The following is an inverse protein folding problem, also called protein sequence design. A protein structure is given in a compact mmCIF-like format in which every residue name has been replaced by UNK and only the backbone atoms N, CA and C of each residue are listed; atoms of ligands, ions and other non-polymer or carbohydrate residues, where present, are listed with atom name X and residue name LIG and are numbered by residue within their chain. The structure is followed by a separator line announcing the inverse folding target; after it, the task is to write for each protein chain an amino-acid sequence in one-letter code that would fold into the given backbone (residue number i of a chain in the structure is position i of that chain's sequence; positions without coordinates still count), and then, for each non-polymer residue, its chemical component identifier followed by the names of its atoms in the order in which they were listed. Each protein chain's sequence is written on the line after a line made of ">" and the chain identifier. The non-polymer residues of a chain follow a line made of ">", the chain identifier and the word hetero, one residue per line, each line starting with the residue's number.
data_IF_124676287623
#
_entry.id   IF_124676287623
#
_cell.length_a   1.000
_cell.length_b   1.000
_cell.length_c   1.000
_cell.angle_alpha   90.00
_cell.angle_beta   90.00
_cell.angle_gamma   90.00
#
_symmetry.space_group_name_H-M   'P 1'
#
loop_
_entity.id
_entity.type
_entity.pdbx_description
1 polymer ?
#
# COMPACT_ATOMS: atom_id res chain seq x y z
N UNK A 1 -8.86 10.28 -86.49
CA UNK A 1 -9.21 10.41 -85.21
C UNK A 1 -8.40 9.16 -84.40
N UNK A 2 -8.11 9.09 -82.86
CA UNK A 2 -8.13 8.61 -82.00
C UNK A 2 -6.92 7.72 -81.67
N UNK A 3 -5.82 8.10 -81.95
CA UNK A 3 -4.76 8.05 -81.18
C UNK A 3 -3.65 8.43 -80.41
N UNK A 4 -4.26 9.74 -80.12
CA UNK A 4 -4.14 10.74 -79.29
C UNK A 4 -4.95 10.87 -78.12
N UNK A 5 -6.32 10.25 -78.63
CA UNK A 5 -7.15 10.02 -76.98
C UNK A 5 -6.69 8.67 -76.31
N UNK A 6 -6.08 7.76 -77.11
CA UNK A 6 -5.63 6.25 -76.21
C UNK A 6 -4.61 6.46 -75.71
N UNK A 7 -3.38 7.52 -76.26
CA UNK A 7 -2.17 7.85 -75.33
C UNK A 7 -2.56 8.79 -74.17
N UNK A 8 -4.03 9.99 -73.90
CA UNK A 8 -4.16 10.52 -73.01
C UNK A 8 -4.65 9.13 -71.86
N UNK A 9 -5.44 8.25 -72.67
CA UNK A 9 -6.13 7.44 -71.65
C UNK A 9 -5.25 7.02 -70.68
N UNK A 10 -4.23 6.06 -71.64
CA UNK A 10 -2.71 5.27 -70.82
C UNK A 10 -2.08 6.23 -69.89
N UNK A 11 -1.91 7.13 -69.68
CA UNK A 11 -0.84 8.58 -69.35
C UNK A 11 -1.84 8.63 -67.90
N UNK A 12 -2.63 8.62 -68.15
CA UNK A 12 -4.01 9.07 -66.69
C UNK A 12 -4.02 7.52 -66.23
N UNK A 13 -4.09 6.58 -66.38
CA UNK A 13 -4.29 5.27 -65.56
C UNK A 13 -2.64 4.57 -65.22
N UNK A 14 -1.74 5.34 -65.83
CA UNK A 14 -0.22 5.38 -65.34
C UNK A 14 -0.32 5.56 -64.07
N UNK A 15 -0.68 7.05 -63.78
CA UNK A 15 -0.90 7.64 -62.49
C UNK A 15 -1.46 7.11 -61.37
N UNK A 16 -1.97 6.08 -61.81
CA UNK A 16 -2.82 5.91 -60.30
C UNK A 16 -2.32 4.24 -59.78
N UNK A 17 -1.34 3.95 -60.69
CA UNK A 17 -0.73 2.52 -59.97
C UNK A 17 0.99 3.12 -59.60
N UNK A 18 0.50 3.96 -58.85
CA UNK A 18 1.65 4.73 -57.70
C UNK A 18 1.43 3.97 -56.43
N UNK A 19 2.08 2.43 -55.85
CA UNK A 19 1.51 2.35 -54.16
C UNK A 19 2.06 3.40 -53.62
N UNK A 20 1.14 4.08 -52.99
CA UNK A 20 1.23 5.26 -51.87
C UNK A 20 1.90 4.27 -50.49
N UNK A 21 3.19 4.32 -50.77
CA UNK A 21 4.07 3.89 -49.54
C UNK A 21 3.96 4.97 -48.61
N UNK A 22 2.63 4.37 -47.70
CA UNK A 22 2.54 4.83 -46.73
C UNK A 22 4.05 4.86 -45.70
N UNK A 23 4.82 6.21 -45.97
CA UNK A 23 5.98 5.81 -45.10
C UNK A 23 5.33 6.32 -43.60
N UNK A 24 5.14 5.53 -43.25
CA UNK A 24 4.71 5.38 -41.57
C UNK A 24 6.31 6.36 -40.94
N UNK A 25 6.08 7.52 -41.09
CA UNK A 25 6.83 8.23 -39.99
C UNK A 25 7.22 7.35 -39.10
N UNK A 26 8.58 6.19 -38.25
CA UNK A 26 8.07 5.81 -37.19
C UNK A 26 8.85 7.36 -36.42
N UNK A 27 8.09 7.69 -35.45
CA UNK A 27 8.58 8.94 -34.62
C UNK A 27 9.41 8.53 -33.82
N UNK A 28 10.82 9.45 -34.18
CA UNK A 28 12.13 8.98 -33.57
C UNK A 28 12.00 9.75 -32.47
N UNK A 29 10.76 10.31 -31.79
CA UNK A 29 10.61 11.04 -31.02
C UNK A 29 9.66 9.75 -29.52
N UNK A 30 9.81 8.96 -29.51
CA UNK A 30 9.61 8.12 -28.69
C UNK A 30 10.58 6.86 -27.98
N UNK A 31 11.97 7.85 -27.94
CA UNK A 31 13.29 7.31 -27.66
C UNK A 31 13.36 7.70 -25.94
N UNK A 32 13.70 6.81 -25.05
CA UNK A 32 13.61 8.21 -23.81
C UNK A 32 15.29 8.35 -23.96
N UNK A 33 15.96 9.69 -23.86
CA UNK A 33 16.86 10.32 -23.48
C UNK A 33 17.54 10.40 -22.45
N UNK A 34 16.78 10.40 -21.39
CA UNK A 34 17.46 10.75 -19.76
C UNK A 34 15.93 10.35 -18.91
N UNK A 35 16.16 9.89 -17.74
CA UNK A 35 15.89 9.62 -16.67
C UNK A 35 16.45 10.69 -15.85
N UNK A 36 15.50 11.14 -14.92
CA UNK A 36 15.54 12.41 -14.28
C UNK A 36 14.99 11.55 -12.97
N UNK A 37 15.35 11.64 -11.71
CA UNK A 37 14.65 11.29 -10.66
C UNK A 37 14.87 12.88 -9.35
N UNK A 38 14.14 12.92 -8.84
CA UNK A 38 13.61 13.53 -7.92
C UNK A 38 13.05 13.54 -6.77
N UNK A 39 13.34 14.68 -5.40
CA UNK A 39 12.63 13.91 -4.36
C UNK A 39 13.40 12.92 -3.34
N UNK A 40 14.57 11.79 -3.93
CA UNK A 40 15.53 11.21 -2.79
C UNK A 40 15.96 11.69 -2.07
N UNK A 41 16.35 11.12 -0.35
CA UNK A 41 16.69 11.65 0.03
C UNK A 41 17.94 10.91 1.19
N UNK A 42 17.68 10.04 1.51
CA UNK A 42 18.04 8.83 2.00
C UNK A 42 18.34 7.71 1.00
N UNK A 43 17.65 7.42 -0.21
CA UNK A 43 17.43 6.60 -0.89
C UNK A 43 18.55 6.70 -2.07
N UNK A 44 19.51 5.82 -2.44
CA UNK A 44 21.07 6.82 -3.00
C UNK A 44 19.76 6.64 -4.99
N UNK A 45 20.26 7.42 -5.93
CA UNK A 45 19.85 7.16 -7.14
C UNK A 45 20.19 5.98 -8.15
N UNK A 46 21.09 5.14 -8.09
CA UNK A 46 21.46 3.62 -8.46
C UNK A 46 20.88 2.95 -7.82
N UNK A 47 19.96 2.78 -6.58
CA UNK A 47 19.25 1.71 -6.05
C UNK A 47 17.68 2.32 -6.72
N UNK A 48 17.57 3.62 -6.96
CA UNK A 48 16.11 3.53 -7.46
C UNK A 48 15.62 3.61 -8.95
N UNK A 49 17.00 2.97 -9.51
CA UNK A 49 17.34 3.00 -11.10
C UNK A 49 17.18 1.38 -11.15
N UNK A 50 17.79 0.60 -10.65
CA UNK A 50 17.77 -0.82 -9.89
C UNK A 50 16.35 -1.34 -10.35
N UNK A 51 15.34 -0.48 -10.07
CA UNK A 51 14.11 -0.45 -9.68
C UNK A 51 13.18 -0.04 -11.10
N UNK A 52 13.76 0.49 -11.56
CA UNK A 52 13.05 0.68 -12.95
C UNK A 52 13.29 0.17 -14.35
N UNK A 53 11.92 -0.51 -14.93
CA UNK A 53 11.87 -1.54 -16.10
C UNK A 53 12.24 -0.79 -17.28
N UNK A 54 12.76 0.49 -17.16
CA UNK A 54 13.43 1.36 -18.55
C UNK A 54 14.84 1.70 -18.56
N UNK A 55 15.34 1.89 -19.57
CA UNK A 55 16.95 2.42 -20.14
C UNK A 55 16.66 3.23 -20.60
N UNK A 56 17.84 4.11 -20.72
CA UNK A 56 18.35 5.21 -22.00
C UNK A 56 18.20 4.69 -23.12
N UNK A 57 17.82 5.45 -23.97
CA UNK A 57 17.97 4.93 -25.31
C UNK A 57 16.57 3.36 -26.04
N UNK A 58 15.80 3.20 -25.34
CA UNK A 58 14.78 2.31 -25.03
C UNK A 58 13.59 3.30 -25.41
N UNK A 59 12.88 2.54 -25.99
CA UNK A 59 11.28 3.25 -26.90
C UNK A 59 10.39 3.13 -25.44
N UNK A 60 9.63 4.28 -25.66
CA UNK A 60 8.89 4.77 -24.54
C UNK A 60 7.47 3.43 -24.09
N UNK A 61 7.07 2.75 -23.38
CA UNK A 61 6.60 1.92 -23.17
C UNK A 61 5.92 1.77 -21.80
N UNK A 62 4.72 2.26 -21.74
CA UNK A 62 3.64 2.39 -20.42
C UNK A 62 3.52 1.63 -19.56
N UNK A 63 3.29 -0.01 -20.38
CA UNK A 63 3.44 -1.11 -19.26
C UNK A 63 4.55 -0.83 -18.54
N UNK A 64 5.70 -0.89 -19.00
CA UNK A 64 7.36 -0.69 -18.57
C UNK A 64 7.10 0.12 -16.82
N UNK A 65 6.93 1.59 -17.69
CA UNK A 65 6.65 2.54 -16.69
C UNK A 65 5.75 1.94 -15.16
N UNK A 66 4.65 1.71 -15.56
CA UNK A 66 3.68 0.90 -14.96
C UNK A 66 4.41 0.00 -14.05
N UNK A 67 4.99 -1.21 -14.31
CA UNK A 67 5.55 -1.66 -13.89
C UNK A 67 7.08 -1.23 -13.03
N UNK A 68 7.53 -0.67 -13.55
CA UNK A 68 8.46 0.60 -12.43
C UNK A 68 7.73 1.13 -11.46
N UNK A 69 6.59 1.63 -11.55
CA UNK A 69 6.09 1.87 -10.50
C UNK A 69 5.73 0.95 -9.51
N UNK A 70 5.14 0.14 -9.66
CA UNK A 70 5.33 -0.86 -9.09
C UNK A 70 5.59 -1.66 -8.22
N UNK A 71 6.92 -1.74 -8.82
CA UNK A 71 8.65 -2.19 -8.24
C UNK A 71 8.60 -1.09 -7.00
N UNK A 72 8.85 0.05 -7.47
CA UNK A 72 9.05 0.67 -6.73
C UNK A 72 7.89 0.47 -5.28
N UNK A 73 6.84 1.07 -5.32
CA UNK A 73 5.86 1.14 -4.72
C UNK A 73 5.93 -0.18 -3.72
N UNK A 74 6.30 -1.34 -4.30
CA UNK A 74 6.73 -2.70 -3.49
C UNK A 74 8.07 -2.39 -2.87
N UNK A 75 8.73 -1.93 -2.78
CA UNK A 75 9.97 -2.19 -1.91
C UNK A 75 9.75 -1.48 -0.28
N UNK A 76 8.57 -0.60 -0.62
CA UNK A 76 8.23 0.32 1.07
C UNK A 76 9.25 1.39 1.58
N UNK A 77 10.00 1.94 -0.24
CA UNK A 77 10.54 2.35 0.77
C UNK A 77 10.34 4.53 0.41
N UNK A 78 9.05 4.36 -0.33
CA UNK A 78 8.51 5.71 -0.82
C UNK A 78 7.11 5.58 -0.66
N UNK A 79 6.63 6.89 0.16
CA UNK A 79 4.95 7.13 0.43
C UNK A 79 4.50 7.66 -0.74
N UNK A 80 4.74 8.15 -1.77
CA UNK A 80 4.75 8.31 -2.85
C UNK A 80 5.73 8.24 -4.28
N UNK A 81 5.08 7.49 -5.22
CA UNK A 81 6.03 7.77 -6.25
C UNK A 81 5.27 8.29 -7.68
N UNK A 82 5.73 9.14 -8.44
CA UNK A 82 4.97 9.72 -9.93
C UNK A 82 6.26 9.47 -10.80
N UNK A 83 5.42 9.39 -11.90
CA UNK A 83 6.40 9.04 -13.38
C UNK A 83 5.68 9.53 -14.53
N UNK A 84 6.46 10.99 -14.39
CA UNK A 84 5.86 11.71 -15.83
C UNK A 84 6.88 11.48 -17.26
N UNK A 85 6.43 11.92 -18.24
CA UNK A 85 7.03 12.06 -19.22
C UNK A 85 7.42 13.63 -19.82
N UNK A 86 8.32 14.20 -19.92
CA UNK A 86 8.42 15.74 -20.88
C UNK A 86 9.44 15.35 -22.12
N UNK A 87 8.56 15.25 -23.15
CA UNK A 87 9.17 15.26 -24.34
C UNK A 87 9.96 13.45 -24.42
N UNK A 88 11.59 13.72 -24.64
CA UNK A 88 12.34 12.15 -24.59
C UNK A 88 12.38 11.38 -23.17
N UNK A 89 11.94 13.01 -21.74
CA UNK A 89 12.94 12.43 -20.51
C UNK A 89 11.79 11.57 -19.63
N UNK A 90 12.18 10.56 -19.23
CA UNK A 90 11.45 10.29 -17.99
C UNK A 90 11.75 11.10 -16.46
N UNK A 91 10.55 11.76 -16.22
CA UNK A 91 10.90 12.23 -14.18
C UNK A 91 10.02 11.52 -13.72
N UNK A 92 10.65 10.87 -12.73
CA UNK A 92 10.46 10.37 -11.42
C UNK A 92 10.65 10.85 -10.31
N UNK A 93 9.63 11.03 -9.70
CA UNK A 93 9.16 12.06 -8.40
C UNK A 93 9.08 11.16 -7.10
N UNK A 94 9.98 10.71 -6.46
CA UNK A 94 10.02 9.98 -5.15
C UNK A 94 9.99 10.76 -3.71
N UNK A 95 8.63 10.28 -2.92
CA UNK A 95 8.79 10.89 -1.61
C UNK A 95 8.78 9.58 -0.83
N UNK A 96 10.32 9.77 -0.04
CA UNK A 96 10.34 8.50 1.24
C UNK A 96 9.30 8.56 2.05
N UNK A 97 9.54 7.47 2.33
CA UNK A 97 8.66 7.05 3.69
C UNK A 97 9.56 7.59 4.98
N UNK A 98 9.18 8.01 6.10
CA UNK A 98 9.66 8.61 7.40
C UNK A 98 10.45 7.21 8.23
N UNK A 99 11.45 7.25 8.91
CA UNK A 99 11.46 6.74 10.12
C UNK A 99 10.99 6.72 10.90
N UNK A 100 10.52 5.61 11.71
CA UNK A 100 9.66 5.23 13.21
C UNK A 100 11.60 5.74 13.97
N UNK A 101 11.22 6.91 14.83
CA UNK A 101 11.91 6.93 15.81
C UNK A 101 11.51 6.69 17.17
N UNK A 102 10.48 6.42 17.51
CA UNK A 102 9.57 5.47 18.43
C UNK A 102 8.36 5.15 18.62
N UNK A 103 7.98 4.16 19.65
CA UNK A 103 6.44 3.42 19.16
C UNK A 103 6.04 3.75 20.81
N UNK A 104 5.16 3.93 20.43
CA UNK A 104 4.49 4.60 22.54
C UNK A 104 3.14 4.13 22.41
N UNK A 105 2.06 3.58 23.59
CA UNK A 105 1.26 3.19 23.84
C UNK A 105 0.98 3.91 24.86
N UNK A 106 -0.56 4.43 24.98
CA UNK A 106 -1.29 5.46 25.89
C UNK A 106 -2.12 5.18 25.90
N UNK A 107 -3.16 4.64 27.36
CA UNK A 107 -4.36 4.91 27.71
C UNK A 107 -4.52 2.81 27.94
N UNK A 108 -3.33 1.89 27.72
CA UNK A 108 -3.42 0.61 28.21
C UNK A 108 -2.89 0.38 29.77
N UNK A 109 -3.97 -0.04 30.20
CA UNK A 109 -4.37 -0.43 31.75
C UNK A 109 -4.47 -1.74 32.26
N UNK A 110 -4.43 -2.69 30.94
CA UNK A 110 -4.76 -4.22 30.99
C UNK A 110 -3.61 -4.72 30.54
N UNK A 111 -2.71 -4.29 29.81
CA UNK A 111 -2.15 -4.89 28.84
C UNK A 111 -0.62 -4.03 28.61
N UNK A 112 0.40 -4.95 29.52
CA UNK A 112 1.49 -3.61 28.97
C UNK A 112 2.62 -3.45 27.91
N UNK A 113 3.06 -2.26 28.21
CA UNK A 113 3.91 -1.89 27.21
C UNK A 113 4.54 -2.68 26.06
N UNK A 114 5.50 -3.68 27.36
CA UNK A 114 6.20 -4.92 26.38
C UNK A 114 5.59 -5.65 25.65
N UNK A 115 4.18 -5.73 26.17
CA UNK A 115 3.44 -7.01 25.36
C UNK A 115 2.71 -6.61 24.56
N UNK A 116 2.14 -5.10 24.50
CA UNK A 116 2.31 -4.72 23.10
C UNK A 116 3.17 -4.29 21.95
N UNK A 117 4.58 -4.21 22.51
CA UNK A 117 5.51 -3.73 21.78
C UNK A 117 6.08 -4.81 21.41
N UNK A 118 5.82 -6.40 21.94
CA UNK A 118 6.12 -7.37 21.00
C UNK A 118 4.91 -7.83 20.10
N UNK A 119 3.90 -7.00 20.12
CA UNK A 119 2.66 -7.79 19.25
C UNK A 119 2.79 -7.04 17.35
N UNK A 120 3.37 -5.64 17.83
CA UNK A 120 3.50 -4.43 16.61
C UNK A 120 4.45 -4.99 16.06
N UNK A 121 4.50 -4.34 14.51
CA UNK A 121 5.48 -4.59 13.48
C UNK A 121 6.39 -3.84 13.30
N UNK A 122 5.88 -2.80 13.99
CA UNK A 122 6.24 -1.32 13.48
C UNK A 122 7.63 -0.65 15.12
N UNK A 123 8.62 -0.67 14.79
CA UNK A 123 9.52 -1.04 15.50
C UNK A 123 10.61 0.76 15.27
N UNK A 124 11.25 1.01 16.89
CA UNK A 124 12.03 2.15 16.04
C UNK A 124 12.79 1.54 14.92
N UNK A 125 13.44 2.70 14.45
CA UNK A 125 14.71 2.75 13.06
C UNK A 125 14.08 1.66 12.08
N UNK A 126 12.59 1.26 12.35
CA UNK A 126 11.76 0.63 10.90
C UNK A 126 11.72 1.86 9.87
N UNK A 127 11.31 1.27 8.73
CA UNK A 127 10.74 2.50 7.77
C UNK A 127 8.73 2.28 8.04
N UNK A 128 8.41 3.28 8.64
CA UNK A 128 6.82 3.40 8.55
C UNK A 128 6.39 3.50 7.04
N UNK A 129 5.01 2.56 7.21
CA UNK A 129 3.95 2.82 6.13
C UNK A 129 2.96 2.54 6.58
N UNK A 130 1.96 2.98 6.04
CA UNK A 130 0.43 2.91 6.21
C UNK A 130 0.04 2.50 6.82
N UNK A 131 0.26 0.68 5.46
CA UNK A 131 -0.29 -0.88 5.60
C UNK A 131 -0.21 -1.20 7.05
N UNK A 132 1.34 -0.81 7.27
CA UNK A 132 1.38 -1.40 8.63
C UNK A 132 0.64 -1.06 9.92
N UNK A 133 1.03 0.42 9.69
CA UNK A 133 0.16 0.95 11.09
C UNK A 133 -1.54 0.35 11.14
N UNK A 134 -1.95 -0.05 9.90
CA UNK A 134 -3.48 -0.09 10.22
C UNK A 134 -3.17 -2.11 10.59
N UNK A 135 -2.40 -2.78 9.95
CA UNK A 135 -2.01 -4.35 10.09
C UNK A 135 -1.72 -4.16 11.93
N UNK A 136 -0.90 -2.94 12.45
CA UNK A 136 -0.78 -3.78 13.75
C UNK A 136 -2.16 -2.80 14.77
N UNK A 137 -2.76 -1.87 14.47
CA UNK A 137 -3.29 -1.59 15.21
C UNK A 137 -4.94 -2.85 15.13
N UNK A 138 -5.12 -3.77 14.07
CA UNK A 138 -5.71 -4.82 14.33
C UNK A 138 -5.13 -5.91 15.05
N UNK A 139 -3.84 -5.99 15.14
CA UNK A 139 -3.54 -7.00 16.31
C UNK A 139 -3.29 -6.63 17.29
N UNK A 140 -2.72 -5.33 18.14
CA UNK A 140 -3.34 -4.44 19.32
C UNK A 140 -5.28 -5.20 19.36
N UNK A 141 -5.97 -4.57 18.81
CA UNK A 141 -7.52 -5.00 18.46
C UNK A 141 -7.35 -6.69 19.16
N UNK A 142 -7.15 -7.40 18.33
CA UNK A 142 -7.19 -8.80 18.59
C UNK A 142 -6.62 -9.74 19.66
N UNK A 143 -5.44 -8.78 20.12
CA UNK A 143 -5.18 -8.85 21.56
C UNK A 143 -6.08 -8.73 22.77
N UNK A 144 -6.15 -7.60 22.97
CA UNK A 144 -7.25 -7.09 23.84
C UNK A 144 -8.58 -8.44 23.69
N UNK A 145 -9.34 -8.54 22.26
CA UNK A 145 -10.11 -9.47 22.63
C UNK A 145 -10.12 -10.78 22.75
N UNK A 146 -8.58 -11.35 22.75
CA UNK A 146 -8.24 -12.65 23.27
C UNK A 146 -8.06 -12.95 24.67
N UNK A 147 -7.72 -11.15 25.61
CA UNK A 147 -8.02 -10.73 27.05
C UNK A 147 -9.40 -10.65 27.27
N UNK A 148 -10.60 -10.55 26.82
CA UNK A 148 -11.82 -10.44 26.43
C UNK A 148 -12.45 -8.93 26.73
N UNK A 149 -11.59 -8.49 26.34
CA UNK A 149 -12.20 -6.80 26.23
C UNK A 149 -12.81 -6.52 24.56
N UNK A 150 -13.95 -6.36 24.41
CA UNK A 150 -14.44 -6.27 23.40
C UNK A 150 -15.05 -4.73 22.94
N UNK A 151 -14.96 -4.39 23.84
CA UNK A 151 -14.68 -2.70 24.15
C UNK A 151 -13.99 -1.65 23.29
N UNK A 152 -12.57 -2.20 23.25
CA UNK A 152 -11.60 -1.99 22.88
C UNK A 152 -11.42 -0.66 22.29
N UNK A 153 -10.79 -0.03 21.68
CA UNK A 153 -10.78 0.88 20.43
C UNK A 153 -9.20 1.58 20.31
N UNK A 154 -8.37 1.42 19.19
CA UNK A 154 -7.27 1.99 19.37
C UNK A 154 -7.29 2.99 17.91
N UNK A 155 -6.44 4.43 18.29
CA UNK A 155 -6.23 5.07 17.40
C UNK A 155 -5.20 5.41 17.05
N UNK A 156 -4.49 5.44 16.09
CA UNK A 156 -2.90 5.65 15.83
C UNK A 156 -2.87 7.22 16.03
N UNK A 157 -1.88 7.75 16.15
CA UNK A 157 -1.65 8.83 16.38
C UNK A 157 -0.31 9.24 15.56
N UNK A 158 0.35 9.94 14.29
CA UNK A 158 1.76 10.41 13.67
C UNK A 158 2.04 11.47 13.87
N UNK A 159 3.17 11.17 14.78
CA UNK A 159 3.86 13.23 15.40
C UNK A 159 5.08 12.95 13.87
N UNK A 160 4.73 14.55 13.01
CA UNK A 160 5.84 14.31 12.38
C UNK A 160 7.17 14.93 12.94
N UNK A 161 8.40 14.70 12.68
CA UNK A 161 9.34 15.16 13.17
C UNK A 161 10.55 15.59 12.08
N UNK A 162 12.02 16.46 12.57
CA UNK A 162 12.67 16.36 11.70
C UNK A 162 13.44 15.15 11.23
N UNK A 163 13.87 16.02 9.59
CA UNK A 163 14.67 14.60 8.89
C UNK A 163 14.14 13.43 8.46
N UNK A 164 12.67 13.79 8.35
CA UNK A 164 12.07 12.61 7.75
C UNK A 164 11.64 11.16 8.75
N UNK A 165 11.21 11.58 9.95
CA UNK A 165 10.93 10.98 11.34
C UNK A 165 9.65 10.98 11.69
N UNK A 166 9.29 9.86 12.26
CA UNK A 166 8.10 10.20 12.71
C UNK A 166 7.93 9.29 14.31
N UNK A 167 6.96 9.72 15.51
CA UNK A 167 6.93 9.13 16.28
C UNK A 167 5.22 8.73 15.92
N UNK A 168 5.26 7.23 16.98
CA UNK A 168 4.06 6.92 16.79
C UNK A 168 3.43 6.12 18.20
N UNK A 169 2.26 6.86 18.32
CA UNK A 169 1.91 6.77 19.54
C UNK A 169 0.42 6.12 19.54
N UNK A 170 0.02 4.65 19.79
CA UNK A 170 -1.01 4.42 20.07
C UNK A 170 -2.06 4.77 20.83
N UNK A 171 -3.40 5.31 20.80
CA UNK A 171 -3.88 5.89 21.77
C UNK A 171 -4.87 4.69 21.94
N UNK A 172 -5.08 4.18 22.95
CA UNK A 172 -5.17 2.81 23.28
C UNK A 172 -6.93 3.31 24.19
N UNK A 173 -8.28 2.87 24.20
CA UNK A 173 -9.24 3.50 24.81
C UNK A 173 -10.27 1.38 25.33
N UNK A 174 -9.77 1.18 26.39
CA UNK A 174 -9.98 -0.45 26.57
C UNK A 174 -11.83 -0.08 26.78
N UNK A 175 -12.17 0.96 27.30
CA UNK A 175 -13.92 0.64 26.72
C UNK A 175 -14.02 0.44 28.54
N UNK A 176 -15.81 -0.26 28.82
CA UNK A 176 -16.02 -0.61 30.10
C UNK A 176 -15.82 -2.11 29.89
N UNK A 177 -15.31 -2.07 30.90
CA UNK A 177 -15.83 -4.03 31.33
C UNK A 177 -16.43 -4.90 30.73
N UNK A 178 -16.44 -5.62 29.87
CA UNK A 178 -16.96 -6.93 29.18
C UNK A 178 -17.66 -7.81 30.83
N UNK A 179 -18.79 -7.63 31.14
CA UNK A 179 -19.05 -9.01 31.84
C UNK A 179 -20.18 -9.73 31.76
N UNK A 180 -20.71 -10.74 31.41
CA UNK A 180 -20.99 -11.91 31.20
C UNK A 180 -22.88 -11.97 32.40
N UNK A 181 -23.58 -11.01 32.13
CA UNK A 181 -24.72 -11.17 33.62
C UNK A 181 -25.49 -12.08 33.44
N UNK A 182 -25.96 -13.16 32.50
CA UNK A 182 -26.60 -13.80 32.38
C UNK A 182 -25.97 -15.08 31.11
N UNK A 183 -26.09 -17.13 31.46
CA UNK A 183 -26.37 -17.86 30.42
C UNK A 183 -27.33 -18.36 30.47
N UNK A 184 -27.71 -18.86 29.16
CA UNK A 184 -28.91 -19.11 29.15
C UNK A 184 -28.73 -20.59 28.34
N UNK A 185 -29.23 -21.54 28.55
CA UNK A 185 -29.57 -22.88 27.81
C UNK A 185 -30.67 -23.07 27.44
N UNK A 186 -30.73 -23.19 25.51
CA UNK A 186 -32.04 -23.59 24.72
C UNK A 186 -32.00 -24.80 24.51
N UNK A 187 -32.73 -25.67 24.78
CA UNK A 187 -32.86 -27.33 23.96
C UNK A 187 -32.67 -28.16 24.71
N UNK A 188 -31.41 -28.45 25.83
CA UNK A 188 -30.92 -29.03 26.35
C UNK A 188 -32.40 -30.08 27.11
N UNK A 189 -32.15 -31.27 26.44
CA UNK A 189 -33.28 -32.51 27.12
C UNK A 189 -32.19 -33.18 27.91
N UNK A 190 -31.37 -33.81 27.91
CA UNK A 190 -30.35 -34.88 28.15
C UNK A 190 -29.56 -34.10 29.59
N UNK A 191 -29.28 -33.16 29.82
CA UNK A 191 -28.48 -32.13 31.19
C UNK A 191 -29.09 -30.88 31.51
N UNK A 192 -29.51 -30.94 32.65
CA UNK A 192 -29.43 -29.56 32.92
C UNK A 192 -29.20 -27.99 32.74
N UNK A 193 -29.48 -27.41 33.43
CA UNK A 193 -28.30 -25.80 32.95
C UNK A 193 -27.44 -25.81 34.22
N UNK A 194 -27.57 -26.08 35.29
CA UNK A 194 -26.77 -25.98 35.87
C UNK A 194 -25.28 -26.82 35.98
N UNK A 195 -25.79 -28.51 35.25
CA UNK A 195 -24.75 -29.15 35.17
C UNK A 195 -23.73 -28.76 33.57
N UNK A 196 -24.62 -28.31 32.83
CA UNK A 196 -23.45 -27.43 31.53
C UNK A 196 -23.30 -26.24 32.11
N UNK A 197 -23.46 -25.54 33.01
CA UNK A 197 -22.93 -24.28 33.81
C UNK A 197 -21.38 -24.71 34.50
N UNK A 198 -21.08 -25.92 35.22
CA UNK A 198 -20.18 -26.86 35.30
C UNK A 198 -18.94 -27.00 34.76
N UNK A 199 -19.65 -27.05 33.71
CA UNK A 199 -18.87 -27.72 32.47
C UNK A 199 -17.91 -26.72 31.28
N UNK A 200 -18.85 -25.47 31.63
CA UNK A 200 -18.20 -24.21 30.76
C UNK A 200 -17.12 -23.45 31.09
N UNK A 201 -15.95 -23.08 31.07
CA UNK A 201 -14.90 -22.45 31.15
C UNK A 201 -15.61 -20.74 31.55
N UNK A 202 -16.83 -20.08 30.49
CA UNK A 202 -16.87 -18.84 30.90
C UNK A 202 -18.48 -19.23 31.83
N UNK A 203 -18.21 -18.05 32.87
CA UNK A 203 -18.51 -17.96 34.24
C UNK A 203 -19.49 -16.30 34.40
N UNK A 204 -20.65 -16.53 34.44
CA UNK A 204 -21.33 -15.14 35.36
C UNK A 204 -20.58 -14.24 35.88
N UNK A 205 -20.58 -13.04 35.98
CA UNK A 205 -19.74 -12.25 37.09
C UNK A 205 -21.23 -11.90 37.82
N UNK A 206 -20.89 -12.26 39.26
CA UNK A 206 -21.64 -12.23 40.94
C UNK A 206 -21.18 -11.25 41.58
N UNK A 207 -22.45 -10.59 41.95
CA UNK A 207 -21.85 -9.25 42.66
C UNK A 207 -21.23 -9.15 43.72
N UNK A 208 -20.47 -10.89 44.18
CA UNK A 208 -19.60 -11.16 45.50
C UNK A 208 -18.06 -11.69 44.55
N UNK A 209 -17.91 -11.56 43.26
CA UNK A 209 -16.38 -11.82 42.38
C UNK A 209 -16.15 -10.91 42.09
N UNK A 210 -15.52 -9.71 42.87
CA UNK A 210 -14.17 -8.82 43.08
C UNK A 210 -12.75 -9.59 43.46
#
# INVERSE_FOLDING_TARGET
>A
MNLFKKIKIILLVSIFLFPINSIYAQSTDDIISNIKIEGNQRVEIDTIYSYLNISIGEQFDIDKLNNSLKNLYSTGFFSDVNINRDGNVVIVQVLENPIINRVVFEGNKEIEDDVLASEVSLKSRNLFTRSKIQEDVQRILTLYRSEGSLSTSVKPNIISLDQNRVDIVFEINEGENTIINSITFNGNREFSDRRLRDVIITRQTRWYSI
#
